data_IF_129351769822
#
_entry.id   IF_129351769822
#
_cell.length_a   1.000
_cell.length_b   1.000
_cell.length_c   1.000
_cell.angle_alpha   90.00
_cell.angle_beta   90.00
_cell.angle_gamma   90.00
#
_symmetry.space_group_name_H-M   'P 1'
#
loop_
_entity.id
_entity.type
_entity.pdbx_description
1 polymer ?
#
# COMPACT_ATOMS: atom_id res chain seq x y z
N UNK A 1 -25.70 -33.90 12.14
CA UNK A 1 -24.38 -32.85 13.21
C UNK A 1 -24.19 -33.44 14.60
N UNK A 2 -26.00 -32.90 15.53
CA UNK A 2 -25.82 -33.58 16.83
C UNK A 2 -25.46 -35.18 17.02
N UNK A 3 -25.48 -36.19 16.89
CA UNK A 3 -25.55 -37.55 17.09
C UNK A 3 -24.37 -38.13 16.96
N UNK A 4 -23.31 -37.98 16.48
CA UNK A 4 -21.85 -38.03 16.03
C UNK A 4 -20.57 -38.30 17.06
N UNK A 5 -21.29 -36.96 18.31
CA UNK A 5 -20.14 -36.70 19.39
C UNK A 5 -20.06 -37.44 20.47
N UNK A 6 -20.71 -38.58 20.27
CA UNK A 6 -20.86 -39.89 21.26
C UNK A 6 -19.93 -41.11 20.23
N UNK A 7 -19.04 -41.37 20.12
CA UNK A 7 -18.06 -42.27 19.65
C UNK A 7 -18.86 -43.55 18.81
N UNK A 8 -19.85 -43.23 18.16
CA UNK A 8 -20.19 -44.44 17.36
C UNK A 8 -20.51 -43.77 15.82
N UNK A 9 -19.96 -43.77 14.95
CA UNK A 9 -20.17 -43.39 13.72
C UNK A 9 -19.00 -43.83 12.89
N UNK A 10 -18.78 -44.11 11.72
CA UNK A 10 -17.82 -44.54 10.79
C UNK A 10 -17.59 -43.00 10.31
N UNK A 11 -16.35 -42.45 10.69
CA UNK A 11 -15.56 -41.14 9.94
C UNK A 11 -15.48 -41.93 8.95
N UNK A 12 -15.92 -41.42 7.58
CA UNK A 12 -15.63 -41.70 6.54
C UNK A 12 -14.12 -40.47 6.16
N UNK A 13 -13.29 -40.10 6.68
CA UNK A 13 -12.17 -39.40 6.73
C UNK A 13 -11.75 -39.46 4.94
N UNK A 14 -12.30 -38.87 4.11
CA UNK A 14 -11.16 -38.62 2.77
C UNK A 14 -10.10 -37.63 3.40
N UNK A 15 -8.84 -38.46 3.96
CA UNK A 15 -7.62 -37.75 3.75
C UNK A 15 -7.42 -36.60 2.89
N UNK A 16 -5.95 -35.77 3.12
CA UNK A 16 -5.51 -34.82 1.90
C UNK A 16 -5.38 -35.66 1.04
N UNK A 17 -6.34 -34.70 -0.28
CA UNK A 17 -6.25 -35.29 -1.61
C UNK A 17 -4.62 -34.74 -2.34
N UNK A 18 -3.73 -33.74 -1.64
CA UNK A 18 -2.07 -33.52 -2.03
C UNK A 18 -1.38 -33.29 -1.02
N UNK A 19 -0.01 -33.52 -1.26
CA UNK A 19 1.20 -33.18 -0.55
C UNK A 19 1.75 -31.85 -0.40
N UNK A 20 1.54 -31.44 0.48
CA UNK A 20 1.93 -29.96 1.06
C UNK A 20 3.46 -29.61 1.16
N UNK A 21 4.21 -28.51 0.34
CA UNK A 21 5.47 -28.43 0.97
C UNK A 21 5.94 -26.94 1.02
N UNK A 22 6.72 -26.88 1.95
CA UNK A 22 7.05 -25.13 2.20
C UNK A 22 8.47 -25.15 1.25
N UNK A 23 8.54 -24.05 0.42
CA UNK A 23 9.62 -23.98 -0.56
C UNK A 23 10.67 -23.34 0.73
N UNK A 24 11.72 -24.03 -0.03
CA UNK A 24 12.97 -23.52 1.35
C UNK A 24 14.23 -23.16 -0.23
N UNK A 25 14.66 -21.61 0.00
CA UNK A 25 15.18 -21.03 -0.73
C UNK A 25 16.78 -21.75 -0.16
N UNK A 26 17.15 -22.31 -1.63
CA UNK A 26 18.63 -23.21 -1.87
C UNK A 26 19.78 -21.77 -2.33
N UNK A 27 20.62 -21.64 -1.58
CA UNK A 27 21.60 -20.49 -1.87
C UNK A 27 22.37 -20.96 -3.06
N UNK A 28 22.99 -19.98 -4.05
CA UNK A 28 23.57 -20.36 -5.11
C UNK A 28 22.86 -20.75 -6.37
N UNK A 29 22.12 -20.67 -6.98
CA UNK A 29 21.31 -20.37 -8.29
C UNK A 29 20.88 -22.20 -8.63
N UNK A 30 20.69 -22.94 -7.15
CA UNK A 30 20.38 -24.35 -7.50
C UNK A 30 18.76 -24.19 -7.55
N UNK A 31 18.26 -25.45 -8.11
CA UNK A 31 16.73 -25.84 -8.22
C UNK A 31 15.60 -25.73 -7.09
N UNK A 32 14.54 -24.53 -6.93
CA UNK A 32 13.65 -24.65 -5.72
C UNK A 32 13.74 -25.95 -5.29
N UNK A 33 13.71 -25.90 -3.71
CA UNK A 33 13.40 -27.49 -2.83
C UNK A 33 12.50 -27.17 -2.04
N UNK A 34 12.31 -27.96 -2.08
CA UNK A 34 10.57 -27.94 -0.89
C UNK A 34 10.72 -29.16 0.05
N UNK A 35 10.64 -28.88 1.56
CA UNK A 35 10.03 -29.90 3.09
C UNK A 35 8.84 -30.14 2.55
N UNK A 36 8.54 -31.33 2.46
CA UNK A 36 6.95 -31.70 2.93
C UNK A 36 6.75 -31.58 4.02
N UNK A 37 5.61 -30.65 4.03
CA UNK A 37 5.01 -30.30 5.84
C UNK A 37 3.82 -31.29 6.13
N UNK A 38 2.79 -32.41 4.69
CA UNK A 38 2.12 -32.62 4.87
C UNK A 38 1.75 -33.29 3.92
N UNK A 39 1.87 -34.91 3.97
CA UNK A 39 1.79 -35.72 3.26
C UNK A 39 0.53 -35.94 2.61
N UNK A 40 -0.10 -36.36 1.27
CA UNK A 40 -1.52 -36.93 0.70
C UNK A 40 -1.30 -38.23 2.06
N UNK A 41 -2.81 -38.09 1.86
CA UNK A 41 -3.71 -39.18 2.60
C UNK A 41 -3.77 -38.78 4.27
N UNK A 42 -2.76 -37.68 4.86
CA UNK A 42 -3.07 -37.42 6.59
C UNK A 42 -4.74 -37.20 6.60
N UNK A 43 -5.21 -38.04 7.59
CA UNK A 43 -6.23 -37.78 7.61
C UNK A 43 -6.41 -36.13 8.75
N UNK A 44 -7.73 -35.28 8.20
CA UNK A 44 -8.35 -34.33 8.53
C UNK A 44 -8.46 -33.98 10.07
N UNK A 45 -7.74 -33.47 10.75
CA UNK A 45 -7.44 -32.91 12.24
C UNK A 45 -6.07 -33.75 12.91
N UNK A 46 -5.37 -34.41 12.45
CA UNK A 46 -4.42 -35.14 12.17
C UNK A 46 -2.73 -34.45 12.33
N UNK A 47 -2.28 -33.87 13.20
CA UNK A 47 -1.01 -32.60 13.12
C UNK A 47 0.22 -33.83 12.77
N UNK A 48 0.90 -33.51 12.08
CA UNK A 48 2.27 -33.94 12.03
C UNK A 48 3.00 -32.53 12.10
N UNK A 49 3.91 -33.26 13.18
CA UNK A 49 5.55 -32.61 13.46
C UNK A 49 6.40 -33.16 13.01
N UNK A 50 7.57 -32.10 12.11
CA UNK A 50 8.72 -32.92 11.64
C UNK A 50 9.63 -32.79 12.54
N UNK A 51 10.09 -33.41 13.11
CA UNK A 51 11.00 -33.85 14.59
C UNK A 51 12.14 -33.79 13.99
N UNK A 52 12.41 -34.79 12.82
CA UNK A 52 13.30 -34.88 12.42
C UNK A 52 14.52 -33.41 11.33
N UNK A 53 13.62 -32.35 11.26
CA UNK A 53 13.81 -31.11 11.20
C UNK A 53 13.87 -29.97 11.89
N UNK A 54 15.05 -28.72 11.66
CA UNK A 54 14.86 -27.79 12.82
C UNK A 54 15.04 -26.85 11.33
N UNK A 55 14.61 -25.63 11.73
CA UNK A 55 14.36 -24.50 10.53
C UNK A 55 14.86 -22.67 11.81
N UNK A 56 15.34 -22.30 11.69
CA UNK A 56 15.25 -20.95 11.64
C UNK A 56 14.52 -19.99 11.10
N UNK A 57 13.92 -19.59 12.29
CA UNK A 57 12.31 -18.65 11.75
C UNK A 57 12.85 -17.19 12.71
N UNK A 58 12.68 -16.00 11.79
CA UNK A 58 12.64 -14.79 11.83
C UNK A 58 11.71 -14.44 12.63
N UNK A 59 11.73 -13.84 13.46
CA UNK A 59 10.76 -12.62 14.55
C UNK A 59 11.53 -11.08 14.33
N UNK A 60 9.74 -11.03 14.40
CA UNK A 60 10.00 -9.28 14.64
C UNK A 60 10.33 -8.75 12.68
N UNK A 61 10.33 -9.21 12.16
CA UNK A 61 10.39 -9.08 10.78
C UNK A 61 9.28 -9.49 9.66
N UNK A 62 8.82 -9.14 8.85
CA UNK A 62 7.70 -9.82 7.56
C UNK A 62 8.76 -11.06 7.37
N UNK A 63 8.35 -12.07 7.41
CA UNK A 63 8.07 -13.38 6.71
C UNK A 63 7.37 -13.86 5.32
N UNK A 64 7.68 -14.30 5.01
CA UNK A 64 6.74 -15.19 3.94
C UNK A 64 6.61 -16.22 3.72
N UNK A 65 5.89 -17.27 3.91
CA UNK A 65 5.94 -18.94 3.44
C UNK A 65 5.10 -19.00 2.47
N UNK A 66 6.52 -19.96 1.10
CA UNK A 66 5.71 -19.91 0.14
C UNK A 66 5.50 -21.32 0.27
N UNK A 67 3.96 -22.12 -0.12
CA UNK A 67 3.50 -23.08 -0.06
C UNK A 67 3.54 -23.79 -1.57
N UNK A 68 3.40 -25.00 -2.29
CA UNK A 68 3.36 -25.71 -3.01
C UNK A 68 2.63 -27.23 -2.80
N UNK A 69 1.72 -27.36 -3.86
CA UNK A 69 0.94 -28.53 -3.79
C UNK A 69 1.40 -29.70 -4.93
N UNK A 70 1.76 -30.45 -4.65
CA UNK A 70 1.29 -31.60 -5.46
C UNK A 70 0.23 -32.38 -5.35
N UNK A 71 -0.08 -33.22 -6.45
CA UNK A 71 -1.22 -33.87 -7.14
C UNK A 71 -0.76 -35.36 -7.32
N UNK A 72 0.30 -35.23 -7.50
CA UNK A 72 0.65 -36.62 -8.43
C UNK A 72 0.59 -37.99 -7.59
N UNK A 73 1.11 -39.01 -7.92
CA UNK A 73 1.39 -40.46 -7.63
C UNK A 73 2.02 -40.25 -6.13
N UNK A 74 3.04 -39.87 -6.43
CA UNK A 74 4.41 -40.36 -5.99
C UNK A 74 4.39 -39.93 -3.99
N UNK A 75 4.01 -40.90 -3.34
CA UNK A 75 4.68 -41.06 -2.39
C UNK A 75 5.75 -39.77 -1.15
N UNK A 76 5.06 -39.20 -0.25
CA UNK A 76 6.49 -38.31 0.71
C UNK A 76 6.26 -38.67 1.48
N UNK A 77 7.50 -38.61 2.50
CA UNK A 77 7.02 -38.93 3.93
C UNK A 77 7.31 -37.46 4.62
N UNK A 78 6.92 -37.29 5.71
CA UNK A 78 7.14 -35.89 6.37
C UNK A 78 8.52 -35.94 6.22
N UNK A 79 8.36 -34.15 5.92
CA UNK A 79 10.13 -34.02 6.19
C UNK A 79 11.23 -33.95 5.16
N UNK A 80 10.54 -34.95 4.16
CA UNK A 80 11.40 -34.98 2.60
C UNK A 80 11.18 -33.83 1.97
N UNK A 81 13.11 -33.98 1.76
CA UNK A 81 13.09 -32.84 0.71
C UNK A 81 13.15 -33.18 -0.89
N UNK A 82 12.03 -32.63 -1.60
CA UNK A 82 11.93 -32.90 -2.85
C UNK A 82 12.25 -31.83 -3.75
N UNK A 83 12.63 -31.81 -5.01
CA UNK A 83 12.58 -30.63 -6.10
C UNK A 83 11.46 -30.23 -6.84
N UNK A 84 11.31 -28.82 -6.74
CA UNK A 84 9.91 -28.63 -7.00
C UNK A 84 10.31 -27.95 -8.07
N UNK A 85 9.77 -29.25 -9.40
CA UNK A 85 10.14 -28.92 -10.75
C UNK A 85 8.31 -27.88 -11.13
N UNK A 86 8.04 -27.33 -11.86
CA UNK A 86 7.03 -26.32 -12.10
C UNK A 86 5.59 -26.98 -12.94
N UNK A 87 6.41 -28.48 -13.50
CA UNK A 87 4.83 -29.17 -13.89
C UNK A 87 4.38 -30.08 -13.31
N UNK A 88 5.16 -30.69 -12.13
CA UNK A 88 4.76 -31.66 -11.03
C UNK A 88 4.16 -30.36 -10.36
N UNK A 89 4.13 -29.33 -9.68
CA UNK A 89 4.06 -28.62 -8.00
C UNK A 89 2.98 -27.35 -8.58
N UNK A 90 2.00 -27.16 -8.14
CA UNK A 90 1.39 -25.93 -8.40
C UNK A 90 1.31 -24.88 -6.78
N UNK A 91 1.85 -23.74 -7.25
CA UNK A 91 1.71 -22.54 -6.42
C UNK A 91 0.85 -22.37 -5.43
N UNK A 92 0.48 -22.34 -3.79
CA UNK A 92 -0.25 -21.89 -3.10
C UNK A 92 0.06 -20.44 -2.58
N UNK A 93 -1.08 -19.62 -2.76
CA UNK A 93 -1.48 -18.28 -2.32
C UNK A 93 -0.22 -18.28 -0.30
N UNK A 94 1.03 -17.29 -1.18
CA UNK A 94 1.82 -17.54 0.43
C UNK A 94 1.29 -16.56 1.40
N UNK A 95 1.51 -17.45 2.71
CA UNK A 95 1.23 -16.20 3.71
C UNK A 95 2.56 -15.55 4.01
N UNK A 96 2.23 -14.40 4.11
CA UNK A 96 3.08 -13.03 4.99
C UNK A 96 2.65 -12.83 5.96
N UNK A 97 3.54 -12.54 7.03
CA UNK A 97 3.27 -12.33 8.28
C UNK A 97 4.43 -11.63 9.08
N UNK A 98 3.88 -10.67 10.36
CA UNK A 98 5.10 -10.65 11.26
C UNK A 98 4.72 -11.49 12.51
N UNK A 99 5.61 -12.10 12.66
CA UNK A 99 5.85 -12.76 13.94
C UNK A 99 6.18 -12.37 14.79
N UNK A 100 5.72 -12.28 16.10
CA UNK A 100 6.15 -11.08 17.39
C UNK A 100 7.19 -11.92 17.80
N UNK A 101 8.14 -10.88 18.16
CA UNK A 101 9.59 -11.12 18.99
C UNK A 101 9.35 -10.65 19.98
N UNK A 102 10.19 -11.07 21.45
CA UNK A 102 10.73 -10.59 22.63
C UNK A 102 12.00 -9.94 22.33
N UNK A 103 12.68 -8.84 22.79
CA UNK A 103 12.89 -7.62 22.71
C UNK A 103 14.38 -8.12 21.79
N UNK A 104 14.48 -9.65 22.72
CA UNK A 104 16.28 -10.37 22.43
C UNK A 104 16.71 -10.80 21.43
N UNK A 105 15.17 -11.76 20.56
CA UNK A 105 15.18 -13.09 19.71
C UNK A 105 14.91 -12.50 18.26
N UNK A 106 16.26 -12.09 17.21
CA UNK A 106 15.56 -11.90 16.01
C UNK A 106 15.30 -13.27 14.82
N UNK A 107 16.08 -14.26 15.59
CA UNK A 107 16.08 -15.70 15.16
C UNK A 107 15.74 -16.58 15.97
N UNK A 108 14.60 -17.15 15.81
CA UNK A 108 14.72 -18.88 16.77
C UNK A 108 14.16 -20.29 16.15
N UNK A 109 15.24 -21.25 16.75
CA UNK A 109 15.19 -22.30 16.53
C UNK A 109 13.63 -22.71 16.24
N UNK A 110 12.97 -23.38 15.08
CA UNK A 110 11.89 -24.23 15.09
C UNK A 110 11.76 -25.66 15.01
N UNK A 111 11.03 -26.26 15.18
CA UNK A 111 10.03 -27.77 14.40
C UNK A 111 9.27 -27.13 13.55
N UNK A 112 8.47 -27.57 12.68
CA UNK A 112 7.16 -27.12 11.85
C UNK A 112 6.36 -28.42 12.29
N UNK A 113 5.09 -28.08 12.38
CA UNK A 113 3.83 -28.89 12.70
C UNK A 113 3.18 -28.46 11.77
N UNK A 114 2.36 -29.18 10.79
CA UNK A 114 0.75 -29.05 9.98
C UNK A 114 0.45 -30.06 10.06
N UNK A 115 -1.20 -29.89 9.18
CA UNK A 115 -2.42 -30.78 9.62
C UNK A 115 -3.19 -29.84 8.93
N UNK A 116 -4.69 -30.66 8.45
CA UNK A 116 -5.35 -30.29 7.91
C UNK A 116 -6.95 -30.28 8.73
N UNK A 117 -7.36 -28.89 8.62
CA UNK A 117 -8.62 -28.88 9.88
C UNK A 117 -10.07 -29.56 8.67
N UNK A 118 -10.77 -29.73 9.21
CA UNK A 118 -12.27 -30.59 9.04
C UNK A 118 -13.04 -29.65 8.00
N UNK A 119 -12.29 -28.36 7.78
CA UNK A 119 -12.92 -27.60 6.87
C UNK A 119 -11.78 -27.21 5.69
N UNK A 120 -10.83 -27.90 5.79
CA UNK A 120 -10.23 -27.91 4.29
C UNK A 120 -9.04 -26.92 4.49
N UNK A 121 -8.68 -26.14 5.45
CA UNK A 121 -7.64 -25.33 5.78
C UNK A 121 -6.20 -26.08 5.98
N UNK A 122 -5.10 -25.24 5.34
CA UNK A 122 -4.12 -26.12 6.10
C UNK A 122 -3.17 -25.44 7.12
N UNK A 123 -3.70 -25.58 7.98
CA UNK A 123 -2.44 -24.81 9.22
C UNK A 123 -1.05 -25.98 9.27
N UNK A 124 -0.08 -24.42 9.54
CA UNK A 124 1.49 -25.30 9.67
C UNK A 124 1.57 -24.25 11.05
N UNK A 125 2.28 -24.48 11.93
CA UNK A 125 2.55 -24.06 12.88
C UNK A 125 4.23 -24.25 13.10
N UNK A 126 5.16 -23.05 13.89
CA UNK A 126 6.55 -22.59 13.90
C UNK A 126 6.53 -22.90 15.31
N UNK A 127 7.02 -24.43 15.72
CA UNK A 127 7.38 -24.56 17.79
C UNK A 127 8.96 -24.64 17.90
N UNK A 128 8.62 -23.59 18.94
CA UNK A 128 10.54 -23.53 19.30
C UNK A 128 10.85 -25.22 19.55
N UNK A 129 12.48 -24.80 19.52
CA UNK A 129 13.19 -26.13 19.76
C UNK A 129 12.78 -26.71 21.16
N UNK A 130 13.29 -25.53 22.09
CA UNK A 130 13.42 -25.40 23.65
C UNK A 130 12.65 -25.49 24.27
N UNK A 131 11.26 -24.42 23.90
CA UNK A 131 10.25 -24.44 24.56
C UNK A 131 8.98 -24.65 23.87
N UNK A 132 8.26 -26.25 24.24
CA UNK A 132 7.53 -26.28 22.88
C UNK A 132 5.98 -25.68 23.27
N UNK A 133 5.71 -24.87 24.02
CA UNK A 133 4.94 -23.96 24.54
C UNK A 133 4.74 -22.74 23.80
N UNK A 134 5.85 -22.64 23.33
CA UNK A 134 6.10 -21.27 22.13
C UNK A 134 6.05 -21.35 20.81
N UNK A 135 4.75 -21.21 20.71
CA UNK A 135 4.17 -22.14 19.49
C UNK A 135 4.04 -20.57 18.01
N UNK A 136 3.73 -20.21 17.24
CA UNK A 136 3.51 -19.70 16.00
C UNK A 136 2.89 -20.11 15.00
N UNK A 137 1.62 -19.61 15.04
CA UNK A 137 0.90 -20.58 14.19
C UNK A 137 0.48 -19.65 12.65
N UNK A 138 0.13 -20.32 11.57
CA UNK A 138 0.00 -20.20 9.97
C UNK A 138 -0.69 -20.78 9.59
N UNK A 139 -1.86 -20.55 8.95
CA UNK A 139 -3.05 -20.53 8.02
C UNK A 139 -3.77 -20.50 6.97
N UNK A 140 -3.48 -21.77 6.03
CA UNK A 140 -3.60 -21.38 4.49
C UNK A 140 -4.76 -21.66 4.00
N UNK A 141 -6.14 -20.81 3.12
CA UNK A 141 -6.84 -21.24 3.20
C UNK A 141 -6.89 -21.60 1.61
N UNK A 142 -6.62 -23.25 1.49
CA UNK A 142 -6.57 -23.95 0.50
C UNK A 142 -8.02 -23.68 -0.91
N UNK A 143 -8.99 -23.45 -0.36
CA UNK A 143 -10.28 -23.46 -1.22
C UNK A 143 -10.38 -22.14 -2.10
N UNK A 144 -9.57 -20.75 -1.87
CA UNK A 144 -9.78 -19.71 -2.53
C UNK A 144 -8.40 -19.36 -3.74
N UNK A 145 -7.62 -20.34 -4.32
CA UNK A 145 -6.97 -20.00 -4.80
C UNK A 145 -7.55 -19.97 -6.67
N UNK A 146 -8.96 -20.03 -6.62
CA UNK A 146 -9.15 -19.69 -7.91
C UNK A 146 -10.31 -18.41 -7.98
N UNK A 147 -10.33 -17.36 -7.27
CA UNK A 147 -11.27 -16.47 -7.39
C UNK A 147 -10.87 -15.09 -6.40
N UNK A 148 -9.58 -15.01 -5.83
CA UNK A 148 -9.02 -13.72 -5.29
C UNK A 148 -7.37 -13.43 -5.40
N UNK A 149 -6.96 -14.60 -5.77
CA UNK A 149 -5.46 -14.32 -5.69
C UNK A 149 -4.88 -14.25 -7.09
N UNK A 150 -5.36 -13.58 -7.70
CA UNK A 150 -4.91 -13.14 -9.09
C UNK A 150 -3.92 -11.95 -8.95
N UNK A 151 -2.74 -12.94 -9.05
CA UNK A 151 -0.59 -12.22 -9.08
C UNK A 151 -0.05 -12.00 -8.00
N UNK A 152 -0.44 -12.10 -6.77
CA UNK A 152 0.70 -11.90 -5.54
C UNK A 152 2.00 -12.21 -5.66
N UNK A 153 1.96 -13.56 -6.24
CA UNK A 153 3.89 -14.01 -6.61
C UNK A 153 4.08 -14.21 -8.12
N UNK A 154 4.23 -13.29 -8.71
CA UNK A 154 5.05 -13.21 -9.64
C UNK A 154 6.88 -13.79 -9.09
N UNK A 155 7.00 -14.47 -10.16
CA UNK A 155 8.47 -14.22 -10.20
C UNK A 155 9.16 -12.53 -9.97
N UNK A 156 10.35 -12.83 -9.43
CA UNK A 156 10.68 -11.57 -9.00
C UNK A 156 11.47 -11.32 -10.15
N UNK A 157 11.51 -9.72 -10.62
CA UNK A 157 11.91 -9.59 -11.79
C UNK A 157 13.42 -10.24 -12.15
N UNK A 158 13.87 -11.07 -13.32
CA UNK A 158 14.79 -11.68 -13.45
C UNK A 158 16.49 -10.50 -12.96
N UNK A 159 16.44 -9.26 -13.11
CA UNK A 159 17.15 -8.35 -13.17
C UNK A 159 17.14 -7.47 -12.00
N UNK A 160 16.63 -7.66 -10.72
CA UNK A 160 16.15 -7.32 -9.45
C UNK A 160 17.38 -6.98 -9.16
N UNK A 161 18.05 -8.34 -8.65
CA UNK A 161 19.71 -8.69 -8.14
C UNK A 161 20.45 -7.10 -8.40
N UNK A 162 20.89 -6.93 -10.05
CA UNK A 162 21.32 -5.51 -10.70
C UNK A 162 21.24 -4.45 -10.42
N UNK A 163 19.27 -4.63 -10.13
CA UNK A 163 18.88 -3.15 -9.78
C UNK A 163 19.43 -2.47 -7.76
N UNK A 164 19.26 -3.92 -7.20
CA UNK A 164 19.16 -3.98 -5.89
C UNK A 164 20.79 -3.57 -5.73
N UNK A 165 22.06 -3.86 -6.03
CA UNK A 165 23.52 -3.27 -6.48
C UNK A 165 23.83 -2.02 -6.75
N UNK A 166 22.49 -1.24 -7.81
CA UNK A 166 22.88 -0.08 -7.85
C UNK A 166 22.10 0.73 -6.47
N UNK A 167 21.11 0.67 -5.63
CA UNK A 167 20.55 0.92 -4.85
C UNK A 167 21.83 0.57 -3.47
N UNK A 168 22.27 -0.73 -3.29
CA UNK A 168 23.25 -0.61 -2.22
C UNK A 168 24.55 0.12 -2.84
N UNK A 169 24.91 0.29 -4.05
CA UNK A 169 26.16 1.25 -4.04
C UNK A 169 25.66 2.86 -3.67
N UNK A 170 24.71 3.47 -3.85
CA UNK A 170 24.30 4.39 -3.49
C UNK A 170 24.00 4.75 -1.97
N UNK A 171 23.10 3.68 -1.25
CA UNK A 171 22.89 3.73 0.06
C UNK A 171 23.33 3.29 1.23
N UNK A 172 24.22 1.95 0.35
CA UNK A 172 24.77 1.30 1.65
C UNK A 172 26.37 2.09 2.29
N UNK A 173 26.32 0.98 3.14
CA UNK A 173 27.50 1.36 4.19
C UNK A 173 28.65 1.72 4.06
N UNK A 174 28.99 1.28 2.64
CA UNK A 174 30.41 1.74 1.86
C UNK A 174 30.21 3.12 1.83
N UNK A 175 31.32 4.11 2.41
CA UNK A 175 31.34 5.94 1.25
C UNK A 175 31.97 5.26 -0.01
N UNK A 176 31.58 4.68 -0.89
CA UNK A 176 32.17 4.86 -2.23
C UNK A 176 32.00 6.24 -2.53
N UNK A 177 32.74 6.70 -3.18
CA UNK A 177 32.58 8.29 -3.77
C UNK A 177 31.59 8.30 -5.17
N UNK A 178 30.67 8.18 -4.48
CA UNK A 178 29.59 8.38 -5.48
C UNK A 178 28.91 9.89 -5.70
N UNK A 179 29.28 10.36 -6.85
CA UNK A 179 29.50 11.60 -7.45
C UNK A 179 27.61 12.04 -7.26
N UNK A 180 27.52 13.38 -7.43
CA UNK A 180 25.85 14.28 -7.30
C UNK A 180 24.91 13.39 -8.48
N UNK A 181 25.89 13.46 -9.81
CA UNK A 181 25.58 13.14 -11.02
C UNK A 181 24.70 11.64 -10.62
N UNK A 182 25.31 10.63 -10.38
CA UNK A 182 25.17 8.81 -10.00
C UNK A 182 23.88 9.49 -9.26
N UNK A 183 23.63 9.69 -7.88
CA UNK A 183 22.78 9.77 -7.11
C UNK A 183 21.45 10.24 -7.64
N UNK A 184 21.43 11.48 -8.40
CA UNK A 184 20.42 11.93 -9.15
C UNK A 184 19.90 10.79 -10.79
N UNK A 185 20.68 10.39 -10.89
CA UNK A 185 20.83 9.57 -12.05
C UNK A 185 20.14 8.24 -11.83
N UNK A 186 19.88 7.66 -10.35
CA UNK A 186 19.47 6.26 -9.78
C UNK A 186 18.10 5.94 -10.26
N UNK A 187 16.95 7.04 -10.42
CA UNK A 187 15.96 6.45 -10.96
C UNK A 187 15.98 6.12 -12.58
N UNK A 188 16.78 6.94 -13.57
CA UNK A 188 17.07 6.90 -14.89
C UNK A 188 17.55 5.15 -15.10
N UNK A 189 18.76 4.95 -13.82
CA UNK A 189 19.33 3.66 -14.26
C UNK A 189 18.39 2.22 -13.78
N UNK A 190 17.62 2.39 -12.55
CA UNK A 190 16.56 1.33 -12.46
C UNK A 190 15.79 0.72 -13.41
N UNK A 191 14.77 2.24 -14.02
CA UNK A 191 14.24 1.94 -14.97
C UNK A 191 14.66 1.46 -16.25
N UNK A 192 16.37 1.65 -16.53
CA UNK A 192 17.16 1.25 -17.68
C UNK A 192 17.22 -0.43 -17.31
N UNK A 193 17.32 -1.03 -16.42
CA UNK A 193 17.45 -2.15 -15.85
C UNK A 193 15.95 -2.69 -16.04
N UNK A 194 15.06 -2.22 -15.22
CA UNK A 194 13.71 -2.73 -14.69
C UNK A 194 12.80 -2.62 -15.87
N UNK A 195 12.86 -1.86 -16.85
CA UNK A 195 12.10 -1.23 -17.85
C UNK A 195 11.35 0.06 -17.22
N UNK A 196 9.85 -0.11 -18.15
CA UNK A 196 9.22 1.47 -17.63
C UNK A 196 8.54 1.73 -16.38
N UNK A 197 8.58 2.12 -15.90
CA UNK A 197 8.16 2.30 -14.27
C UNK A 197 6.69 2.00 -13.69
N UNK A 198 5.79 2.41 -14.93
CA UNK A 198 4.28 2.33 -15.21
C UNK A 198 4.02 0.35 -15.26
N UNK A 199 4.81 -0.08 -15.42
CA UNK A 199 5.26 -1.61 -15.37
C UNK A 199 5.45 -2.31 -14.36
N UNK A 200 6.19 -1.51 -13.29
CA UNK A 200 6.94 -2.20 -12.47
C UNK A 200 5.52 -2.79 -11.51
N UNK A 201 5.42 -4.22 -11.33
CA UNK A 201 4.70 -4.85 -10.36
C UNK A 201 4.70 -4.49 -9.07
N UNK A 202 3.76 -5.09 -7.95
CA UNK A 202 3.93 -4.54 -6.47
C UNK A 202 4.85 -4.93 -6.00
N UNK A 203 5.48 -6.72 -6.25
CA UNK A 203 6.50 -7.59 -5.78
C UNK A 203 7.47 -6.93 -5.72
N UNK A 204 7.94 -6.56 -7.45
CA UNK A 204 8.99 -5.85 -7.52
C UNK A 204 9.56 -4.71 -6.63
N UNK A 205 8.02 -3.64 -6.89
CA UNK A 205 8.08 -2.43 -6.01
C UNK A 205 8.34 -2.69 -4.62
N UNK A 206 8.04 -3.79 -3.85
CA UNK A 206 7.96 -3.77 -2.53
C UNK A 206 9.57 -4.35 -1.88
N UNK A 207 10.13 -5.43 -2.73
CA UNK A 207 11.56 -5.18 -2.91
C UNK A 207 12.73 -4.67 -3.12
N UNK A 208 12.55 -3.62 -3.97
CA UNK A 208 12.97 -2.36 -4.35
C UNK A 208 12.78 -1.41 -2.32
N UNK A 209 11.80 -1.60 -2.31
CA UNK A 209 11.49 -1.27 -1.26
C UNK A 209 12.46 -1.36 0.05
N UNK A 210 12.43 -2.89 -0.10
CA UNK A 210 13.33 -3.35 1.06
C UNK A 210 14.73 -3.06 0.77
N UNK A 211 15.51 -2.94 -0.10
CA UNK A 211 16.92 -2.39 -0.62
C UNK A 211 17.27 -1.30 -0.49
N UNK A 212 16.06 -0.17 -0.29
CA UNK A 212 16.06 1.22 -0.10
C UNK A 212 16.18 1.31 1.15
N UNK A 213 15.44 0.29 2.29
CA UNK A 213 15.05 0.48 3.53
C UNK A 213 16.45 0.07 4.62
N UNK A 214 17.12 -1.12 4.02
CA UNK A 214 18.55 -0.75 4.49
C UNK A 214 19.38 0.13 4.32
N UNK A 215 19.27 0.86 3.29
CA UNK A 215 20.05 2.10 3.37
C UNK A 215 19.22 3.17 4.10
N UNK A 216 18.40 3.04 5.23
CA UNK A 216 17.86 4.53 5.45
C UNK A 216 18.53 4.84 5.88
N UNK A 217 19.52 4.67 6.84
CA UNK A 217 20.15 5.70 7.71
C UNK A 217 21.52 6.56 6.52
N UNK A 218 21.39 6.10 5.22
CA UNK A 218 22.36 7.01 4.50
C UNK A 218 21.63 7.99 3.29
N UNK A 219 20.16 8.06 3.57
CA UNK A 219 19.50 9.20 2.94
C UNK A 219 19.91 10.51 3.30
N UNK A 220 20.49 10.62 4.50
CA UNK A 220 20.77 11.96 4.95
C UNK A 220 22.28 12.34 4.21
N UNK A 221 22.79 11.63 3.73
CA UNK A 221 24.28 12.14 2.95
C UNK A 221 24.52 13.45 2.12
N UNK A 222 23.94 13.09 1.32
CA UNK A 222 23.33 15.25 0.52
C UNK A 222 21.85 15.35 0.27
N UNK A 223 21.48 16.49 0.17
CA UNK A 223 20.63 16.49 -0.81
C UNK A 223 19.91 15.77 -1.15
N UNK A 224 20.98 15.76 -2.57
CA UNK A 224 20.43 14.90 -3.56
C UNK A 224 19.83 13.06 -3.13
N UNK A 225 20.68 12.76 -2.12
CA UNK A 225 20.19 11.27 -1.66
C UNK A 225 18.95 11.65 -0.90
N UNK A 226 18.66 12.82 0.00
CA UNK A 226 17.26 12.32 0.80
C UNK A 226 16.41 13.04 -0.13
N UNK A 227 16.27 13.56 -1.24
CA UNK A 227 15.27 14.00 -2.46
C UNK A 227 15.41 12.39 -3.14
N UNK A 228 15.91 11.96 -3.51
CA UNK A 228 15.44 10.89 -4.44
C UNK A 228 15.09 9.49 -3.96
N UNK A 229 15.84 9.28 -2.21
CA UNK A 229 15.40 8.22 -1.33
C UNK A 229 13.57 8.48 -0.92
N UNK A 230 13.37 9.88 -0.86
CA UNK A 230 11.38 9.99 -0.56
C UNK A 230 11.58 9.47 -1.49
N UNK A 231 11.53 10.37 -3.15
CA UNK A 231 10.73 10.22 -4.03
C UNK A 231 10.76 8.50 -4.40
N UNK A 232 11.79 7.56 -4.48
CA UNK A 232 11.85 6.13 -4.17
C UNK A 232 10.99 5.27 -4.01
N UNK A 233 11.32 5.82 -2.75
CA UNK A 233 10.42 4.96 -0.88
C UNK A 233 9.16 5.20 -1.12
N UNK A 234 8.78 6.40 -1.74
CA UNK A 234 7.44 6.65 -1.68
C UNK A 234 6.67 6.07 -3.00
N UNK A 235 7.44 5.93 -3.98
CA UNK A 235 6.93 5.46 -5.40
C UNK A 235 6.98 3.60 -4.85
N UNK A 236 7.54 3.19 -4.50
CA UNK A 236 7.62 1.74 -4.06
C UNK A 236 6.22 0.92 -2.96
N UNK A 237 6.15 1.83 -2.06
CA UNK A 237 5.31 1.75 -1.40
C UNK A 237 3.66 2.06 -1.81
N UNK A 238 3.45 2.96 -2.39
CA UNK A 238 1.93 3.38 -3.33
C UNK A 238 1.49 2.21 -3.36
N UNK A 239 0.10 2.18 -3.04
CA UNK A 239 -0.53 3.55 -2.64
C UNK A 239 -0.51 3.34 -0.55
N UNK A 240 0.63 2.43 -0.51
CA UNK A 240 0.75 2.63 1.22
C UNK A 240 -0.25 0.82 1.89
N UNK A 241 -0.91 0.39 0.61
CA UNK A 241 -2.23 -0.51 1.16
C UNK A 241 -2.28 -1.40 -0.29
N UNK A 242 -2.35 -2.98 -0.17
CA UNK A 242 -3.02 -3.19 -1.32
C UNK A 242 -2.00 -4.57 -1.26
N UNK A 243 -0.80 -4.50 -1.08
CA UNK A 243 0.86 -5.80 -0.80
C UNK A 243 0.82 -6.17 0.53
N UNK A 244 0.76 -7.54 0.65
CA UNK A 244 1.24 -8.04 1.85
C UNK A 244 2.62 -7.34 2.53
N UNK A 245 2.18 -7.45 3.60
CA UNK A 245 3.02 -5.88 4.70
C UNK A 245 2.87 -4.92 4.48
N UNK A 246 2.33 -4.17 3.62
CA UNK A 246 2.18 -2.88 3.46
C UNK A 246 1.87 -2.31 4.65
N UNK A 247 1.12 -2.70 5.25
CA UNK A 247 0.59 -1.81 6.64
C UNK A 247 1.81 -1.99 8.03
N UNK A 248 2.79 -2.98 7.72
CA UNK A 248 3.85 -2.85 8.11
C UNK A 248 4.77 -2.00 7.88
N UNK A 249 5.27 -2.13 6.40
CA UNK A 249 6.05 -1.29 5.85
C UNK A 249 6.06 0.25 5.98
N UNK A 250 4.48 0.51 6.20
CA UNK A 250 4.09 1.81 6.28
C UNK A 250 4.64 2.29 7.94
N UNK A 251 4.45 1.28 9.09
CA UNK A 251 4.26 1.62 10.08
C UNK A 251 5.90 2.05 10.28
N UNK A 252 6.80 1.00 9.50
CA UNK A 252 8.15 1.25 10.13
C UNK A 252 8.61 2.38 9.41
N UNK A 253 8.53 3.03 8.49
CA UNK A 253 8.96 4.44 7.60
C UNK A 253 8.15 5.74 8.37
N UNK A 254 6.72 5.20 9.59
CA UNK A 254 6.61 6.58 10.12
C UNK A 254 7.50 6.99 11.35
N UNK A 255 8.49 6.42 11.54
CA UNK A 255 9.46 6.93 12.71
C UNK A 255 10.31 7.67 11.97
N UNK A 256 10.27 7.44 10.09
CA UNK A 256 11.22 9.01 9.74
C UNK A 256 10.53 10.28 9.96
N UNK A 257 8.75 10.27 9.69
CA UNK A 257 8.25 11.57 10.09
C UNK A 257 8.97 12.60 10.95
N UNK A 258 8.96 11.73 12.51
CA UNK A 258 10.18 12.79 13.55
C UNK A 258 11.48 12.93 13.34
N UNK A 259 11.86 12.22 12.57
CA UNK A 259 12.65 12.66 11.78
C UNK A 259 13.30 13.79 11.20
N UNK A 260 12.18 14.52 10.30
CA UNK A 260 11.28 15.29 9.50
C UNK A 260 12.84 15.41 8.20
N UNK A 261 12.84 16.74 7.38
CA UNK A 261 14.00 16.69 6.38
C UNK A 261 15.08 17.63 6.83
N UNK A 262 16.11 16.53 6.57
CA UNK A 262 17.73 17.08 7.08
C UNK A 262 17.91 18.30 6.54
N UNK A 263 17.31 18.45 5.01
CA UNK A 263 18.47 19.74 3.86
C UNK A 263 16.94 20.85 3.83
N UNK A 264 16.47 21.30 5.35
CA UNK A 264 15.63 22.07 5.33
C UNK A 264 15.31 23.03 4.21
N UNK A 265 16.56 24.22 3.85
CA UNK A 265 16.94 24.69 2.52
C UNK A 265 16.43 24.59 1.44
N UNK A 266 16.18 23.54 0.76
CA UNK A 266 16.26 22.44 -0.17
C UNK A 266 15.20 22.51 -0.84
N UNK A 267 14.31 23.48 -1.25
CA UNK A 267 12.94 23.21 -2.06
C UNK A 267 12.52 22.00 -2.49
N UNK A 268 13.54 21.18 -3.39
CA UNK A 268 13.30 19.79 -3.89
C UNK A 268 13.27 18.69 -2.87
N UNK A 269 13.77 18.93 -1.92
CA UNK A 269 13.76 17.87 -0.77
C UNK A 269 12.44 17.95 -0.66
N UNK A 270 12.24 19.03 0.14
CA UNK A 270 10.63 19.69 0.89
C UNK A 270 9.52 18.58 -0.42
N UNK A 271 9.57 19.32 -1.61
CA UNK A 271 8.54 18.57 -2.30
C UNK A 271 8.46 16.90 -2.89
N UNK A 272 9.76 16.63 -2.56
CA UNK A 272 9.88 14.83 -2.42
C UNK A 272 8.83 14.37 -0.69
N UNK A 273 9.24 14.90 0.09
CA UNK A 273 8.85 14.73 1.47
C UNK A 273 7.24 14.90 1.67
N UNK A 274 6.69 16.33 1.03
CA UNK A 274 5.72 15.93 0.93
C UNK A 274 4.85 14.79 -0.06
N UNK A 275 5.47 14.57 -1.03
CA UNK A 275 5.41 13.24 -2.06
C UNK A 275 4.89 12.15 -1.79
N UNK A 276 5.80 11.52 -0.89
CA UNK A 276 6.45 10.53 0.21
C UNK A 276 4.77 10.18 0.76
N UNK A 277 4.68 10.94 1.89
CA UNK A 277 3.31 10.97 2.60
C UNK A 277 2.33 11.23 1.43
N UNK A 278 2.15 11.72 0.71
CA UNK A 278 1.07 11.64 -0.17
C UNK A 278 0.54 10.36 -0.67
N UNK A 279 1.62 9.57 -1.11
CA UNK A 279 2.03 8.38 -2.03
C UNK A 279 1.36 7.68 -1.20
N UNK A 280 2.09 7.53 0.22
CA UNK A 280 1.92 6.41 1.39
C UNK A 280 0.32 6.56 1.98
N UNK A 281 -0.08 7.56 2.52
CA UNK A 281 -1.25 8.01 3.11
C UNK A 281 -2.28 7.12 3.39
N UNK A 282 -2.38 6.04 2.30
CA UNK A 282 -3.64 4.90 2.41
C UNK A 282 -3.63 4.22 3.51
N UNK A 283 -1.99 4.19 3.77
CA UNK A 283 -1.41 2.69 4.71
C UNK A 283 -1.13 3.79 6.10
N UNK A 284 -1.77 5.13 5.89
CA UNK A 284 -1.48 5.55 7.44
C UNK A 284 -2.65 5.76 7.93
N UNK A 285 -2.58 5.33 9.44
CA UNK A 285 -3.74 5.43 10.31
C UNK A 285 -4.18 6.79 10.75
N UNK A 286 -5.31 6.98 11.15
CA UNK A 286 -6.19 8.25 11.30
C UNK A 286 -4.77 9.06 12.22
N UNK A 287 -4.15 8.45 13.49
CA UNK A 287 -3.27 9.75 14.25
C UNK A 287 -1.97 10.07 12.79
N UNK A 288 -1.37 9.30 12.21
CA UNK A 288 -0.57 9.72 11.53
C UNK A 288 -0.98 11.04 10.79
N UNK A 289 -2.13 10.98 10.16
CA UNK A 289 -2.51 11.74 9.05
C UNK A 289 -3.53 13.30 10.19
N UNK A 290 -3.65 12.82 10.96
CA UNK A 290 -4.16 14.09 11.76
C UNK A 290 -2.44 14.66 12.40
N UNK A 291 -1.65 14.18 12.48
CA UNK A 291 -0.34 14.86 12.39
C UNK A 291 0.18 15.80 11.31
N UNK A 292 -0.08 15.02 10.26
CA UNK A 292 0.37 15.67 8.77
C UNK A 292 -0.30 16.89 8.56
N UNK A 293 -1.54 16.94 8.98
CA UNK A 293 -2.54 17.91 8.97
C UNK A 293 -1.84 18.74 10.10
N UNK A 294 -1.43 18.98 10.96
CA UNK A 294 -0.63 19.41 11.90
C UNK A 294 0.60 20.52 11.24
N UNK A 295 1.02 19.46 10.76
CA UNK A 295 2.39 19.95 10.17
C UNK A 295 2.18 21.31 9.41
N UNK A 296 1.17 21.12 8.52
CA UNK A 296 0.84 21.75 7.02
C UNK A 296 -0.17 22.51 7.24
N UNK A 297 -0.80 22.65 8.49
CA UNK A 297 -2.14 23.53 8.95
C UNK A 297 -1.60 25.06 8.73
N UNK A 298 -0.40 25.36 9.41
CA UNK A 298 0.38 26.76 9.37
C UNK A 298 0.50 27.21 8.08
N UNK A 299 0.89 26.48 6.81
CA UNK A 299 0.66 26.81 5.80
C UNK A 299 -0.45 27.20 4.74
N UNK A 300 -1.09 26.27 5.25
CA UNK A 300 -2.68 25.95 4.84
C UNK A 300 -3.74 27.16 4.83
N UNK A 301 -3.76 27.76 6.04
CA UNK A 301 -4.33 28.89 7.08
C UNK A 301 -4.40 29.81 5.63
N UNK A 302 -5.54 30.50 5.75
CA UNK A 302 -5.40 32.16 5.05
C UNK A 302 -4.67 32.91 5.60
N UNK A 303 -4.13 33.72 5.20
CA UNK A 303 -3.24 35.04 6.24
C UNK A 303 -4.01 35.78 6.68
N UNK A 304 -4.41 35.89 8.18
CA UNK A 304 -5.18 36.81 8.65
C UNK A 304 -4.63 38.05 8.15
N UNK A 305 -6.27 39.20 8.07
CA UNK A 305 -5.72 40.72 7.80
C UNK A 305 -4.82 41.19 8.99
N UNK A 306 -3.43 41.12 8.51
CA UNK A 306 -2.80 41.72 9.78
C UNK A 306 -3.14 42.58 10.47
N UNK A 307 -3.42 42.35 12.16
CA UNK A 307 -2.99 42.51 13.33
C UNK A 307 -1.51 42.60 13.47
N UNK A 308 -0.88 43.88 13.68
CA UNK A 308 0.49 44.26 14.06
C UNK A 308 1.41 43.71 14.76
N UNK A 309 0.89 42.61 15.69
CA UNK A 309 1.13 41.79 16.54
C UNK A 309 1.86 40.24 16.89
N UNK A 310 1.27 40.05 15.57
CA UNK A 310 1.49 38.22 15.04
C UNK A 310 2.92 37.98 14.94
N UNK A 311 3.31 36.80 14.94
CA UNK A 311 5.00 36.35 14.50
C UNK A 311 5.16 36.01 13.15
N UNK A 312 5.76 36.32 12.22
CA UNK A 312 6.36 36.05 11.11
C UNK A 312 5.43 34.50 10.87
N UNK A 313 4.51 34.08 9.63
CA UNK A 313 3.93 32.99 9.01
C UNK A 313 4.73 32.11 9.12
N UNK A 314 5.66 30.92 9.63
CA UNK A 314 6.97 30.11 8.71
C UNK A 314 6.56 29.82 7.32
N UNK A 315 7.97 30.30 6.68
CA UNK A 315 7.30 30.46 5.13
C UNK A 315 7.06 29.17 4.36
N UNK A 316 6.15 28.62 4.21
CA UNK A 316 5.67 27.33 3.73
C UNK A 316 6.86 26.81 2.10
N UNK A 317 7.37 25.62 2.27
CA UNK A 317 8.51 25.32 1.45
C UNK A 317 7.27 24.26 0.40
N UNK A 318 7.46 24.38 -0.63
CA UNK A 318 6.90 23.13 -1.80
C UNK A 318 5.48 23.43 -1.66
N UNK A 319 5.09 24.40 -1.78
CA UNK A 319 3.39 24.64 -1.19
C UNK A 319 2.14 23.60 -2.29
N UNK A 320 2.71 23.64 -3.63
CA UNK A 320 1.62 22.36 -4.28
C UNK A 320 1.69 21.32 -3.85
N UNK A 321 3.16 20.88 -3.33
CA UNK A 321 2.79 19.56 -3.46
C UNK A 321 2.33 19.46 -1.68
N UNK A 322 2.32 20.03 -0.89
CA UNK A 322 2.22 20.45 0.65
C UNK A 322 0.12 20.12 0.41
N UNK A 323 -0.15 21.00 -0.40
CA UNK A 323 -1.82 21.32 -0.29
C UNK A 323 -2.53 20.15 -1.26
N UNK A 324 -1.37 19.26 -2.09
CA UNK A 324 -1.68 18.09 -2.61
C UNK A 324 -1.61 16.71 -1.11
N UNK A 325 -0.69 16.59 -0.66
CA UNK A 325 -1.28 16.32 0.91
C UNK A 325 -2.30 16.71 1.54
N UNK A 326 -2.57 17.45 1.44
CA UNK A 326 -3.89 17.87 1.95
C UNK A 326 -5.20 17.06 1.52
N UNK A 327 -5.29 17.06 0.35
CA UNK A 327 -6.28 16.44 -0.68
C UNK A 327 -6.61 14.72 -0.61
N UNK A 328 -5.43 14.48 0.00
CA UNK A 328 -4.92 12.68 0.41
C UNK A 328 -5.19 12.01 1.42
N UNK A 329 -5.32 13.14 2.47
CA UNK A 329 -5.82 12.78 3.71
C UNK A 329 -7.08 12.63 4.63
N UNK A 330 -7.46 11.42 3.95
CA UNK A 330 -9.02 10.66 3.88
C UNK A 330 -9.81 9.93 5.23
N UNK A 331 -8.21 9.53 6.10
CA UNK A 331 -9.03 9.36 7.09
C UNK A 331 -9.17 10.12 8.92
N UNK A 332 -8.60 11.72 8.50
CA UNK A 332 -8.89 12.82 9.35
C UNK A 332 -10.46 13.31 9.27
N UNK A 333 -10.49 13.49 10.83
CA UNK A 333 -12.34 14.25 11.32
C UNK A 333 -12.85 14.95 10.35
N UNK A 334 -14.07 14.67 10.13
CA UNK A 334 -14.90 15.37 9.24
C UNK A 334 -14.70 16.84 9.68
N UNK A 335 -14.70 17.50 10.84
CA UNK A 335 -14.68 18.77 11.40
C UNK A 335 -13.57 19.06 10.65
N UNK A 336 -12.24 18.38 11.07
CA UNK A 336 -10.72 19.08 10.34
C UNK A 336 -10.79 18.84 8.73
N UNK A 337 -11.81 17.92 8.10
CA UNK A 337 -11.89 18.08 6.80
C UNK A 337 -12.56 19.93 6.23
N UNK A 338 -13.80 19.81 6.72
CA UNK A 338 -14.18 20.89 6.33
C UNK A 338 -13.06 22.17 7.16
N UNK A 339 -12.76 22.08 8.58
CA UNK A 339 -11.73 23.19 8.38
C UNK A 339 -10.27 23.69 7.18
N UNK A 340 -10.14 22.57 6.42
CA UNK A 340 -9.31 22.53 5.62
C UNK A 340 -9.84 23.03 4.37
N UNK A 341 -10.57 22.48 4.28
CA UNK A 341 -11.65 22.75 2.67
C UNK A 341 -11.95 24.22 2.66
N UNK A 342 -12.23 24.77 3.99
CA UNK A 342 -12.86 25.78 4.42
C UNK A 342 -11.30 27.10 3.69
N UNK A 343 -10.35 26.57 4.33
CA UNK A 343 -8.75 27.97 4.53
C UNK A 343 -8.99 27.53 2.80
N UNK A 344 -8.92 26.83 2.15
CA UNK A 344 -8.22 26.02 0.69
C UNK A 344 -8.92 26.96 -0.38
N UNK A 345 -10.74 27.06 0.22
CA UNK A 345 -11.67 27.73 -0.69
C UNK A 345 -11.54 29.29 -0.35
N UNK A 346 -11.10 29.96 1.09
CA UNK A 346 -10.61 31.83 1.20
C UNK A 346 -9.62 31.70 0.52
N UNK A 347 -8.82 30.47 -0.08
CA UNK A 347 -7.25 31.38 -0.28
C UNK A 347 -7.71 31.19 -1.59
N UNK A 348 -8.01 30.25 -2.35
CA UNK A 348 -8.60 30.56 -4.04
C UNK A 348 -9.96 31.63 -4.90
N UNK A 349 -10.06 32.17 -3.56
CA UNK A 349 -10.43 33.69 -3.95
C UNK A 349 -9.19 34.77 -4.13
N UNK A 350 -7.91 34.39 -4.11
CA UNK A 350 -6.81 35.39 -4.02
C UNK A 350 -6.26 34.76 -5.36
N UNK A 351 -5.90 35.98 -6.23
CA UNK A 351 -5.58 35.14 -7.59
C UNK A 351 -3.90 34.88 -7.84
N UNK A 352 -3.32 35.06 -6.59
CA UNK A 352 -2.00 34.42 -6.28
C UNK A 352 -2.24 33.04 -5.40
N UNK A 353 -3.33 32.74 -5.29
CA UNK A 353 -3.44 30.85 -4.88
C UNK A 353 -3.00 30.19 -6.01
N UNK A 354 -2.65 29.14 -6.24
CA UNK A 354 -2.15 27.78 -7.14
C UNK A 354 -3.51 27.24 -7.95
N UNK A 355 -4.51 27.80 -8.85
CA UNK A 355 -5.21 27.13 -9.22
C UNK A 355 -5.92 24.98 -8.87
N UNK A 356 -4.22 25.26 -9.11
CA UNK A 356 -4.49 23.08 -7.82
C UNK A 356 -4.73 23.09 -6.69
N UNK A 357 -4.73 24.67 -6.23
CA UNK A 357 -5.62 23.88 -4.96
C UNK A 357 -7.18 23.18 -5.31
N UNK A 358 -7.96 23.45 -6.32
CA UNK A 358 -8.75 23.09 -6.24
C UNK A 358 -8.82 21.53 -6.23
N UNK A 359 -7.83 21.05 -6.98
CA UNK A 359 -7.37 19.34 -6.80
C UNK A 359 -7.75 18.99 -5.22
N UNK A 360 -6.83 19.71 -4.25
CA UNK A 360 -6.77 19.48 -2.70
C UNK A 360 -8.67 19.07 -2.33
N UNK A 361 -9.60 20.38 -2.76
CA UNK A 361 -10.63 20.68 -1.99
C UNK A 361 -11.73 19.44 -3.09
N UNK A 362 -11.79 19.12 -4.23
CA UNK A 362 -12.16 17.97 -4.92
C UNK A 362 -12.13 16.82 -4.06
N UNK A 363 -10.94 16.85 -3.74
CA UNK A 363 -9.81 15.29 -2.68
C UNK A 363 -11.15 15.58 -1.42
N UNK A 364 -10.72 16.65 -0.85
CA UNK A 364 -11.39 16.21 0.55
C UNK A 364 -12.73 15.98 1.11
N UNK A 365 -13.40 16.87 -0.27
CA UNK A 365 -15.02 16.77 -0.18
C UNK A 365 -15.64 15.40 -1.21
N UNK A 366 -14.70 14.60 -1.80
CA UNK A 366 -15.24 13.28 -2.79
C UNK A 366 -16.18 12.46 -1.66
N UNK A 367 -17.31 12.22 -2.68
CA UNK A 367 -18.18 11.35 -2.17
C UNK A 367 -17.86 9.83 -1.89
N UNK A 368 -16.85 8.97 -3.16
CA UNK A 368 -16.24 8.36 -3.22
C UNK A 368 -14.91 8.29 -2.71
N UNK A 369 -14.46 8.02 -1.60
CA UNK A 369 -12.92 8.19 -0.71
C UNK A 369 -12.61 6.94 -1.42
N UNK A 370 -11.03 7.04 -1.68
CA UNK A 370 -10.39 6.17 -2.16
C UNK A 370 -10.02 5.28 -1.45
N UNK A 371 -9.55 5.57 0.20
CA UNK A 371 -9.11 4.35 1.46
C UNK A 371 -9.80 4.71 2.76
N UNK A 372 -10.53 6.06 2.65
CA UNK A 372 -11.34 6.30 3.69
C UNK A 372 -12.71 5.74 3.93
N UNK A 373 -13.11 5.87 5.04
CA UNK A 373 -14.40 5.37 5.30
C UNK A 373 -15.64 5.74 4.95
N UNK A 374 -16.44 5.33 4.33
CA UNK A 374 -17.71 6.43 4.32
C UNK A 374 -18.13 7.35 5.12
N UNK A 375 -18.03 6.76 6.49
CA UNK A 375 -18.39 7.71 7.69
C UNK A 375 -17.36 8.87 7.99
N UNK A 376 -16.83 9.33 6.66
CA UNK A 376 -15.39 10.05 7.27
C UNK A 376 -15.46 11.01 6.14
N UNK A 377 -16.39 11.23 5.36
CA UNK A 377 -17.49 11.58 3.72
C UNK A 377 -17.96 13.23 4.73
N UNK A 378 -17.27 14.25 4.22
CA UNK A 378 -17.86 15.99 4.38
C UNK A 378 -19.28 15.64 4.20
N UNK A 379 -20.21 16.02 4.97
CA UNK A 379 -21.59 16.17 4.61
C UNK A 379 -22.03 16.89 3.59
N UNK A 380 -23.12 16.61 3.14
CA UNK A 380 -23.30 17.14 1.45
C UNK A 380 -23.91 18.32 1.46
N UNK A 381 -24.92 18.67 2.04
CA UNK A 381 -24.85 20.32 2.56
C UNK A 381 -24.19 20.93 2.96
N UNK A 382 -22.28 20.77 3.40
CA UNK A 382 -21.12 21.62 3.16
C UNK A 382 -20.79 21.60 1.98
N UNK A 383 -20.60 20.51 1.18
CA UNK A 383 -20.24 19.82 -0.23
C UNK A 383 -20.88 20.52 -1.00
N UNK A 384 -22.30 21.16 -1.18
CA UNK A 384 -22.74 21.84 -1.81
C UNK A 384 -22.55 23.46 -2.19
N UNK A 385 -21.84 23.60 -0.31
CA UNK A 385 -21.94 24.76 -0.51
C UNK A 385 -20.42 25.37 -1.20
N UNK A 386 -19.60 24.38 -1.29
CA UNK A 386 -18.09 23.95 -1.98
C UNK A 386 -18.53 24.02 -3.41
N UNK A 387 -19.70 23.21 -3.79
CA UNK A 387 -19.68 23.12 -5.61
C UNK A 387 -19.79 24.80 -5.88
N UNK A 388 -21.15 25.57 -5.29
CA UNK A 388 -21.16 26.90 -5.72
C UNK A 388 -19.74 27.01 -6.04
N UNK A 389 -18.86 27.03 -4.99
CA UNK A 389 -17.58 28.20 -5.61
C UNK A 389 -16.98 27.67 -6.94
N UNK A 390 -16.80 26.72 -7.01
CA UNK A 390 -16.68 25.97 -8.17
C UNK A 390 -17.54 26.56 -9.79
N UNK A 391 -19.07 26.11 -9.77
CA UNK A 391 -20.05 26.42 -10.20
C UNK A 391 -19.42 28.36 -10.70
N UNK A 392 -19.05 28.64 -9.93
CA UNK A 392 -18.46 30.67 -10.22
C UNK A 392 -17.67 31.06 -11.28
N UNK A 393 -16.62 29.92 -11.60
CA UNK A 393 -15.48 29.85 -12.34
C UNK A 393 -15.90 29.46 -14.03
N UNK A 394 -14.91 29.94 -15.06
CA UNK A 394 -14.89 29.17 -15.95
C UNK A 394 -14.29 28.08 -16.16
N UNK A 395 -14.49 27.09 -16.27
CA UNK A 395 -13.81 25.75 -16.29
C UNK A 395 -13.56 25.41 -17.57
N UNK A 396 -13.60 26.41 -18.67
CA UNK A 396 -12.15 26.14 -19.71
C UNK A 396 -11.46 26.81 -19.80
N UNK A 397 -10.94 27.85 -18.38
CA UNK A 397 -9.71 28.91 -18.24
C UNK A 397 -8.66 27.68 -17.14
N UNK A 398 -10.11 26.92 -15.92
CA UNK A 398 -9.62 26.47 -14.89
C UNK A 398 -10.04 24.84 -14.34
N UNK A 399 -9.54 24.25 -15.55
CA UNK A 399 -10.03 23.04 -15.85
C UNK A 399 -10.17 22.26 -13.85
N UNK A 400 -8.93 22.51 -13.41
CA UNK A 400 -9.06 21.75 -11.72
C UNK A 400 -10.21 22.03 -11.44
N UNK A 401 -10.89 23.11 -11.82
CA UNK A 401 -12.20 22.98 -10.98
C UNK A 401 -13.30 22.75 -11.08
N UNK A 402 -13.10 21.95 -12.71
CA UNK A 402 -14.41 21.42 -13.17
C UNK A 402 -14.06 20.01 -12.38
N UNK A 403 -13.23 19.73 -12.34
CA UNK A 403 -12.15 18.51 -12.00
C UNK A 403 -12.82 18.05 -10.60
N UNK A 404 -12.45 19.25 -9.80
CA UNK A 404 -13.32 19.17 -8.31
C UNK A 404 -14.59 18.96 -8.02
N UNK A 405 -15.44 20.19 -8.89
CA UNK A 405 -16.79 20.02 -9.03
C UNK A 405 -17.30 18.19 -9.27
N UNK A 406 -16.86 17.37 -10.26
CA UNK A 406 -17.00 16.23 -10.44
C UNK A 406 -16.79 15.33 -9.34
N UNK A 407 -15.75 15.46 -8.53
CA UNK A 407 -15.39 14.71 -7.39
C UNK A 407 -16.43 14.77 -6.08
N UNK A 408 -16.57 16.17 -5.81
CA UNK A 408 -17.89 16.63 -5.08
C UNK A 408 -19.46 15.73 -5.87
N UNK A 409 -19.82 16.47 -6.38
CA UNK A 409 -20.75 15.48 -7.22
C UNK A 409 -20.97 14.33 -7.80
N UNK A 410 -20.13 13.55 -7.28
CA UNK A 410 -19.63 12.37 -8.05
C UNK A 410 -20.66 11.20 -7.23
N UNK A 411 -21.64 10.44 -8.47
CA UNK A 411 -22.22 9.62 -7.77
C UNK A 411 -21.88 8.29 -7.08
N UNK A 412 -22.31 8.18 -5.62
CA UNK A 412 -21.65 7.19 -4.79
C UNK A 412 -22.28 6.10 -4.72
N UNK A 413 -23.78 6.03 -5.03
CA UNK A 413 -24.66 4.93 -5.11
C UNK A 413 -25.37 4.98 -3.15
N UNK A 414 -25.21 6.01 -2.89
CA UNK A 414 -25.41 5.97 -1.30
C UNK A 414 -25.95 7.40 -1.16
N UNK A 415 -27.72 7.66 -0.93
CA UNK A 415 -28.43 8.72 -0.51
C UNK A 415 -28.02 10.08 0.45
N UNK A 416 -27.58 9.15 1.22
CA UNK A 416 -26.94 10.23 2.67
C UNK A 416 -25.92 10.62 2.08
N UNK A 417 -24.97 10.91 1.55
CA UNK A 417 -23.97 11.20 0.66
C UNK A 417 -23.70 11.89 -0.55
N UNK A 418 -24.36 11.24 -1.56
CA UNK A 418 -25.15 11.99 -3.07
C UNK A 418 -25.24 13.71 -2.51
N UNK A 419 -25.51 14.41 -3.66
CA UNK A 419 -25.60 15.50 -3.75
C UNK A 419 -27.03 15.41 -3.97
N UNK A 420 -28.04 16.51 -3.69
CA UNK A 420 -29.44 16.92 -4.16
C UNK A 420 -29.49 16.32 -5.93
N UNK A 421 -30.19 16.02 -6.81
CA UNK A 421 -30.23 15.70 -7.92
C UNK A 421 -30.05 17.08 -9.12
N UNK A 422 -30.69 18.20 -8.20
CA UNK A 422 -30.78 19.56 -8.86
C UNK A 422 -29.27 20.13 -8.83
N UNK A 423 -28.55 20.03 -8.39
CA UNK A 423 -27.06 20.08 -7.60
C UNK A 423 -26.22 19.56 -8.86
N UNK A 424 -26.10 18.44 -8.58
CA UNK A 424 -25.56 17.24 -9.47
C UNK A 424 -26.17 17.27 -11.37
N UNK A 425 -27.44 18.28 -11.14
CA UNK A 425 -27.57 18.26 -12.79
C UNK A 425 -26.67 19.57 -13.28
N UNK A 426 -27.30 21.18 -12.62
CA UNK A 426 -26.22 21.72 -12.61
C UNK A 426 -24.98 21.69 -13.08
N UNK A 427 -23.81 20.93 -12.11
CA UNK A 427 -22.75 20.12 -12.34
C UNK A 427 -22.83 19.33 -13.93
N UNK A 428 -23.96 18.88 -14.30
CA UNK A 428 -23.07 17.75 -15.73
C UNK A 428 -23.75 18.68 -16.43
N UNK A 429 -24.56 19.81 -16.37
CA UNK A 429 -25.31 20.42 -17.38
C UNK A 429 -23.64 21.50 -18.36
N UNK A 430 -22.91 22.29 -17.00
CA UNK A 430 -21.57 22.92 -17.28
C UNK A 430 -20.77 22.04 -17.53
N UNK A 431 -20.58 21.08 -17.20
CA UNK A 431 -19.30 20.11 -17.67
C UNK A 431 -19.36 20.22 -19.29
N UNK A 432 -20.89 19.83 -19.47
CA UNK A 432 -21.08 19.61 -20.90
C UNK A 432 -21.05 20.95 -21.76
N UNK A 433 -21.77 21.92 -21.34
CA UNK A 433 -21.67 23.85 -21.73
C UNK A 433 -19.89 23.90 -22.35
N UNK A 434 -18.96 23.59 -21.44
CA UNK A 434 -17.73 23.63 -20.86
C UNK A 434 -16.75 22.61 -22.22
N UNK A 435 -17.42 21.66 -22.79
CA UNK A 435 -16.68 20.48 -23.14
C UNK A 435 -15.86 19.56 -22.87
N UNK A 436 -16.53 19.42 -21.33
CA UNK A 436 -15.41 18.43 -20.27
C UNK A 436 -15.28 16.86 -21.00
N UNK A 437 -14.49 16.37 -20.21
CA UNK A 437 -14.71 15.11 -20.20
C UNK A 437 -15.80 14.29 -19.73
N UNK A 438 -16.24 13.38 -21.03
CA UNK A 438 -17.42 12.51 -20.90
C UNK A 438 -17.36 11.48 -19.72
N UNK A 439 -16.26 10.94 -19.11
CA UNK A 439 -16.07 10.53 -18.19
C UNK A 439 -16.35 11.54 -16.76
N UNK A 440 -16.57 12.24 -16.82
CA UNK A 440 -17.18 13.21 -15.39
C UNK A 440 -18.21 13.59 -15.73
N UNK A 441 -19.00 13.70 -16.49
CA UNK A 441 -20.23 14.18 -16.80
C UNK A 441 -21.01 12.42 -16.65
N UNK A 442 -20.35 11.20 -16.87
CA UNK A 442 -21.04 10.35 -16.23
C UNK A 442 -20.83 9.91 -14.68
N UNK A 443 -19.69 10.66 -14.37
CA UNK A 443 -19.34 10.64 -13.57
C UNK A 443 -20.27 10.83 -12.23
N UNK A 444 -21.03 12.08 -12.61
CA UNK A 444 -21.81 13.52 -11.86
C UNK A 444 -23.40 12.45 -11.99
N UNK A 445 -23.72 11.97 -13.28
CA UNK A 445 -25.26 11.53 -13.38
C UNK A 445 -25.51 10.02 -12.91
N UNK A 446 -24.30 8.89 -13.07
CA UNK A 446 -24.39 7.53 -12.83
C UNK A 446 -23.52 6.87 -12.07
N UNK A 447 -24.13 5.92 -11.47
CA UNK A 447 -22.93 5.45 -10.43
C UNK A 447 -21.53 4.46 -11.66
N UNK A 448 -20.71 5.10 -12.25
CA UNK A 448 -19.20 4.58 -12.56
C UNK A 448 -18.55 3.89 -12.46
N UNK A 449 -17.81 2.77 -12.38
CA UNK A 449 -16.31 2.89 -11.74
C UNK A 449 -15.19 3.60 -12.76
N UNK A 450 -14.32 3.69 -11.60
CA UNK A 450 -13.39 4.61 -12.36
C UNK A 450 -12.41 4.10 -13.72
N UNK A 451 -12.38 4.81 -14.64
CA UNK A 451 -11.06 4.24 -16.03
C UNK A 451 -9.84 4.22 -15.29
N UNK A 452 -8.61 4.01 -15.78
CA UNK A 452 -7.24 4.35 -15.41
C UNK A 452 -6.92 5.81 -15.77
N UNK A 453 -7.16 6.77 -16.93
CA UNK A 453 -6.85 7.71 -16.79
C UNK A 453 -7.24 8.68 -15.71
N UNK A 454 -9.10 8.75 -15.05
CA UNK A 454 -9.46 9.30 -14.30
C UNK A 454 -9.00 8.63 -12.47
N UNK A 455 -8.44 7.31 -12.58
CA UNK A 455 -7.43 7.33 -11.16
C UNK A 455 -6.12 8.00 -11.09
N UNK A 456 -5.40 7.64 -11.89
CA UNK A 456 -4.36 8.76 -12.45
C UNK A 456 -4.36 10.19 -12.06
N UNK A 457 -5.56 10.82 -12.41
CA UNK A 457 -5.82 12.49 -12.20
C UNK A 457 -6.34 12.68 -10.74
N UNK A 458 -7.16 11.70 -10.25
CA UNK A 458 -7.34 11.33 -8.66
C UNK A 458 -6.47 11.30 -7.62
N UNK A 459 -5.06 10.66 -8.20
CA UNK A 459 -4.04 9.95 -7.49
C UNK A 459 -2.90 10.47 -7.51
N UNK A 460 -2.88 11.51 -8.85
CA UNK A 460 -2.05 12.36 -9.23
C UNK A 460 -0.93 11.48 -10.09
N UNK A 461 -1.01 9.92 -9.62
CA UNK A 461 0.21 8.75 -10.67
C UNK A 461 -1.18 7.67 -10.70
N UNK A 462 -0.31 6.96 -11.25
CA UNK A 462 -0.50 5.49 -11.63
C UNK A 462 -0.64 4.16 -10.85
N UNK A 463 -1.27 3.72 -10.14
CA UNK A 463 -1.32 2.14 -9.28
C UNK A 463 -0.13 1.45 -9.82
N UNK A 464 -0.39 0.69 -8.52
CA UNK A 464 1.12 -0.28 -9.18
C UNK A 464 0.06 -1.59 -10.28
N UNK A 465 0.45 -1.91 -11.15
CA UNK A 465 -0.21 -2.95 -12.19
C UNK A 465 -0.31 -4.70 -11.24
N UNK A 466 -1.67 -4.36 -11.51
CA UNK A 466 -2.58 -5.52 -10.98
C UNK A 466 -3.04 -4.89 -9.23
N UNK A 467 -2.74 -4.32 -8.85
CA UNK A 467 -3.76 -3.16 -8.06
C UNK A 467 -4.83 -2.59 -8.21
N UNK A 468 -6.13 -2.88 -8.16
CA UNK A 468 -7.30 -2.00 -9.00
C UNK A 468 -8.31 -1.71 -7.75
N UNK A 469 -8.92 -1.04 -7.94
CA UNK A 469 -10.04 -0.49 -7.29
C UNK A 469 -11.17 -1.61 -7.16
N UNK A 470 -11.38 -1.98 -5.85
CA UNK A 470 -12.81 -2.52 -5.63
C UNK A 470 -13.51 -1.51 -4.37
N UNK A 471 -14.56 -1.00 -5.70
CA UNK A 471 -15.19 -0.17 -4.94
C UNK A 471 -16.89 -1.06 -4.19
#
# INVERSE_FOLDING_TARGET
YGLSRHGSGIRIGAGSARSYFLVVDAEGGQPRSGVCVLPRGVEEGKEIRLQDRVFSLRLGQPVQFHLVSSSGETAYEPGEIAEIEEESFTPLPPIATVLPREAAVEEQRVNLAAGLTEVGTLEMSCIAENEPEKRWRLEFQLRSAEKGALGMTGRLHPRFGEAAEKIERIYGARRHKVDAREVRGLRRELESILGERDGWDPALLRELFGALWDGVRHRRRSPDHERVWFNLAGFCLRPGFGFPLDDWRVQQLWPIHEQGVQYVHEVPVWSEWWTLWRRIAGGLDRNAQEALVEDISGGLRPPEKVSRRQKPQKKVVAYDTMVRLAGTLERISIERKIEVGEWLLERLKSSSESIQTWWAVGRLGARVPFYGTASNVVPRETVARWVEHALKLDWTAVEPAAFAATLLARVSGDRERDLDEEVRSRVAEKLRETGSSPTWIRMVEELTELEEADEKQIFGESLPPGLRLVH
#
